data_IF_532079029426
#
_entry.id   IF_532079029426
#
_cell.length_a   1.000
_cell.length_b   1.000
_cell.length_c   1.000
_cell.angle_alpha   90.00
_cell.angle_beta   90.00
_cell.angle_gamma   90.00
#
_symmetry.space_group_name_H-M   'P 1'
#
loop_
_entity.id
_entity.type
_entity.pdbx_description
1 polymer ?
#
# COMPACT_ATOMS: atom_id res chain seq x y z
N UNK A 1 12.01 4.84 4.78
CA UNK A 1 13.41 4.33 4.52
C UNK A 1 14.10 3.54 5.76
N UNK A 2 13.70 2.63 6.13
CA UNK A 2 14.46 1.83 7.27
C UNK A 2 15.94 1.53 6.80
N UNK A 3 16.43 1.16 8.01
CA UNK A 3 17.56 0.07 8.01
C UNK A 3 18.75 0.16 7.16
N UNK A 4 18.86 0.97 6.56
CA UNK A 4 19.71 1.32 5.87
C UNK A 4 21.36 2.30 6.37
N UNK A 5 22.57 1.38 6.23
CA UNK A 5 23.87 2.35 7.13
C UNK A 5 24.08 3.54 6.30
N UNK A 6 23.18 4.12 5.41
CA UNK A 6 23.84 4.88 4.48
C UNK A 6 22.23 5.91 4.21
N UNK A 7 22.23 7.26 4.48
CA UNK A 7 21.23 7.97 4.40
C UNK A 7 20.50 7.89 3.28
N UNK A 8 20.84 7.73 1.74
CA UNK A 8 20.48 7.71 0.48
C UNK A 8 20.54 6.41 -0.03
N UNK A 9 19.61 5.65 -0.60
CA UNK A 9 19.62 4.29 -1.31
C UNK A 9 19.36 4.45 -2.67
N UNK A 10 19.97 4.26 -3.99
CA UNK A 10 19.53 4.64 -5.03
C UNK A 10 19.56 3.08 -5.46
N UNK A 11 18.51 2.82 -6.66
CA UNK A 11 18.17 1.75 -7.18
C UNK A 11 18.53 2.03 -8.37
N UNK A 12 19.29 1.35 -9.90
CA UNK A 12 18.73 1.72 -11.22
C UNK A 12 17.86 0.75 -11.93
N UNK A 13 16.84 1.63 -12.40
CA UNK A 13 15.63 0.78 -12.78
C UNK A 13 15.98 0.91 -14.40
N UNK A 14 15.95 -0.42 -14.64
CA UNK A 14 16.00 -0.65 -16.80
C UNK A 14 14.66 -0.25 -17.12
N UNK A 15 14.19 0.12 -18.81
CA UNK A 15 12.54 0.23 -18.97
C UNK A 15 11.95 -0.87 -18.73
N UNK A 16 12.63 -2.38 -18.62
CA UNK A 16 11.61 -3.53 -18.69
C UNK A 16 11.35 -4.10 -17.60
N UNK A 17 11.99 -3.36 -16.25
CA UNK A 17 11.53 -3.03 -14.65
C UNK A 17 10.10 -2.52 -14.96
N UNK A 18 10.32 -1.20 -15.20
CA UNK A 18 9.81 -0.44 -14.87
C UNK A 18 8.39 -0.82 -15.80
N UNK A 19 8.21 -1.52 -16.91
CA UNK A 19 6.76 -2.41 -17.47
C UNK A 19 6.36 -3.38 -16.85
N UNK A 20 7.27 -4.23 -15.87
CA UNK A 20 6.99 -5.06 -14.69
C UNK A 20 6.22 -4.55 -13.75
N UNK A 21 6.69 -3.17 -13.07
CA UNK A 21 6.27 -2.73 -11.95
C UNK A 21 4.74 -1.94 -12.42
N UNK A 22 4.63 -1.59 -13.55
CA UNK A 22 3.51 -1.23 -13.83
C UNK A 22 2.54 -2.14 -13.83
N UNK A 23 2.70 -3.46 -14.62
CA UNK A 23 2.00 -4.81 -14.07
C UNK A 23 1.58 -4.87 -13.21
N UNK A 24 2.49 -4.96 -11.94
CA UNK A 24 2.09 -5.54 -10.82
C UNK A 24 1.29 -4.11 -9.51
N UNK A 25 1.58 -2.97 -9.86
CA UNK A 25 0.70 -1.89 -9.00
C UNK A 25 -0.42 -2.06 -9.98
N UNK A 26 -0.82 -2.51 -11.81
CA UNK A 26 -2.03 -2.44 -11.47
C UNK A 26 -2.77 -3.83 -11.31
N UNK A 27 -1.92 -4.73 -10.96
CA UNK A 27 -2.58 -5.96 -10.42
C UNK A 27 -2.73 -5.53 -9.01
N UNK A 28 -1.82 -5.12 -7.96
CA UNK A 28 -2.19 -4.76 -6.71
C UNK A 28 -3.59 -3.84 -6.83
N UNK A 29 -3.51 -2.88 -7.60
CA UNK A 29 -4.59 -2.21 -7.67
C UNK A 29 -6.60 -2.75 -7.76
N UNK A 30 -6.13 -3.71 -8.96
CA UNK A 30 -7.19 -4.92 -9.62
C UNK A 30 -7.92 -5.38 -7.97
N UNK A 31 -6.57 -6.03 -7.52
CA UNK A 31 -6.82 -7.30 -6.15
C UNK A 31 -7.13 -6.13 -4.83
N UNK A 32 -6.79 -5.11 -4.72
CA UNK A 32 -7.17 -3.68 -3.98
C UNK A 32 -8.66 -4.24 -3.65
N UNK A 33 -9.84 -3.98 -4.57
CA UNK A 33 -10.59 -4.42 -4.82
C UNK A 33 -11.78 -5.51 -4.85
N UNK A 34 -11.21 -6.31 -5.08
CA UNK A 34 -11.94 -7.89 -5.34
C UNK A 34 -12.21 -8.34 -4.66
N UNK A 35 -13.54 -8.78 -4.55
CA UNK A 35 -14.04 -9.48 -2.96
C UNK A 35 -13.58 -10.93 -3.18
N UNK A 36 -13.65 -11.59 -4.95
CA UNK A 36 -13.76 -13.01 -5.08
C UNK A 36 -12.97 -12.85 -6.15
N UNK A 37 -12.05 -14.36 -6.90
CA UNK A 37 -11.49 -14.63 -8.18
C UNK A 37 -12.60 -13.92 -9.10
N UNK A 38 -11.84 -13.03 -10.34
CA UNK A 38 -12.33 -12.71 -11.02
C UNK A 38 -12.76 -11.09 -10.63
N UNK A 39 -13.40 -10.94 -9.59
CA UNK A 39 -13.98 -9.46 -9.09
C UNK A 39 -13.12 -8.81 -9.16
N UNK A 40 -13.59 -7.02 -9.70
CA UNK A 40 -12.87 -6.13 -9.58
C UNK A 40 -13.95 -4.94 -9.65
N UNK A 41 -13.66 -3.88 -9.24
CA UNK A 41 -14.36 -2.22 -9.17
C UNK A 41 -13.46 -1.20 -9.64
N UNK A 42 -12.79 -1.13 -10.66
CA UNK A 42 -11.81 0.12 -11.07
C UNK A 42 -12.40 0.56 -12.16
N UNK A 43 -12.61 2.35 -12.04
CA UNK A 43 -12.97 2.88 -13.26
C UNK A 43 -12.17 4.16 -13.63
N UNK A 44 -12.02 4.44 -14.73
CA UNK A 44 -10.84 5.54 -14.81
C UNK A 44 -11.22 7.20 -14.10
N UNK A 45 -12.70 6.94 -14.17
CA UNK A 45 -13.41 8.45 -13.07
C UNK A 45 -13.17 8.46 -11.43
N UNK A 46 -12.01 7.37 -11.32
CA UNK A 46 -11.93 7.21 -9.89
C UNK A 46 -10.59 7.91 -9.36
N UNK A 47 -11.10 8.50 -7.98
CA UNK A 47 -9.81 9.27 -7.68
C UNK A 47 -9.29 8.27 -6.78
N UNK A 48 -7.53 8.96 -6.46
CA UNK A 48 -6.83 8.26 -5.70
C UNK A 48 -6.04 9.34 -4.41
N UNK A 49 -5.93 9.24 -3.29
CA UNK A 49 -5.34 10.33 -2.29
C UNK A 49 -4.17 10.12 -2.65
N UNK A 50 -3.23 11.09 -3.05
CA UNK A 50 -2.28 10.99 -3.26
C UNK A 50 -1.65 11.20 -1.92
N UNK A 51 -1.02 10.23 -1.07
CA UNK A 51 -0.20 10.59 0.17
C UNK A 51 1.29 9.90 0.22
N UNK A 52 1.23 9.38 -1.28
CA UNK A 52 3.21 9.26 -1.42
C UNK A 52 4.35 10.30 -1.76
N UNK A 53 5.57 10.09 -0.85
CA UNK A 53 6.53 10.54 -1.41
C UNK A 53 6.93 10.96 -3.20
N UNK A 54 6.96 11.80 -3.92
CA UNK A 54 6.93 12.36 -5.20
C UNK A 54 8.33 11.54 -5.61
N UNK A 55 8.46 11.22 -7.00
CA UNK A 55 9.76 11.40 -7.42
C UNK A 55 10.75 11.97 -6.62
N UNK A 56 12.27 12.01 -6.20
CA UNK A 56 13.02 10.58 -6.92
C UNK A 56 12.51 9.69 -6.10
N UNK A 57 11.54 9.92 -5.00
CA UNK A 57 11.45 8.32 -3.99
C UNK A 57 10.74 7.32 -5.02
N UNK A 58 11.38 6.54 -5.15
CA UNK A 58 10.25 5.18 -5.43
C UNK A 58 8.71 4.72 -5.20
N UNK A 59 8.81 5.44 -4.30
CA UNK A 59 6.99 5.81 -4.15
C UNK A 59 6.53 6.60 -5.52
N UNK A 60 7.37 7.98 -5.92
CA UNK A 60 6.66 8.30 -6.83
C UNK A 60 6.84 8.00 -8.14
N UNK A 61 6.90 6.45 -8.63
CA UNK A 61 6.66 6.01 -9.52
C UNK A 61 5.38 5.36 -9.66
N UNK A 62 4.28 5.47 -8.77
CA UNK A 62 3.08 4.86 -8.33
C UNK A 62 1.75 5.63 -9.40
N UNK A 63 1.85 6.25 -8.89
CA UNK A 63 1.14 7.61 -9.61
C UNK A 63 1.47 7.42 -11.62
N UNK A 64 3.11 7.00 -11.67
CA UNK A 64 3.21 7.66 -13.04
C UNK A 64 2.66 5.58 -13.85
N UNK A 65 2.91 4.77 -12.92
CA UNK A 65 2.21 3.57 -13.15
C UNK A 65 0.65 3.54 -13.60
N UNK A 66 0.00 4.17 -13.24
CA UNK A 66 -1.31 4.33 -12.90
C UNK A 66 -1.67 5.61 -13.85
N UNK A 67 -1.26 6.85 -13.79
CA UNK A 67 -1.85 7.67 -14.57
C UNK A 67 -1.88 7.55 -16.30
N UNK A 68 -0.97 7.07 -16.53
CA UNK A 68 -0.76 6.81 -18.14
C UNK A 68 -1.72 5.92 -18.75
N UNK A 69 -2.18 5.21 -18.34
CA UNK A 69 -2.93 3.62 -18.92
C UNK A 69 -4.29 3.50 -18.16
N UNK A 70 -4.39 3.77 -16.71
CA UNK A 70 -5.80 3.39 -16.38
C UNK A 70 -6.87 5.14 -16.49
N UNK A 71 -6.00 6.24 -16.36
CA UNK A 71 -6.53 7.50 -16.37
C UNK A 71 -7.13 7.58 -14.76
N UNK A 72 -6.71 7.60 -13.89
CA UNK A 72 -7.39 7.85 -12.31
C UNK A 72 -6.42 8.83 -11.98
N UNK A 73 -7.60 9.39 -11.54
CA UNK A 73 -7.22 11.07 -10.99
C UNK A 73 -6.80 11.50 -9.77
N UNK A 74 -5.65 11.58 -9.57
CA UNK A 74 -4.74 11.82 -8.18
C UNK A 74 -4.96 13.05 -7.28
N UNK A 75 -5.21 12.99 -6.38
CA UNK A 75 -5.65 14.31 -5.53
C UNK A 75 -4.33 14.43 -4.64
N UNK A 76 -4.28 15.90 -4.41
CA UNK A 76 -3.92 16.31 -5.38
C UNK A 76 -2.74 15.97 -6.87
N UNK A 77 -3.21 16.49 -7.77
CA UNK A 77 -2.42 15.82 -9.31
C UNK A 77 -1.14 15.92 -8.98
N UNK A 78 -0.86 15.04 -9.83
CA UNK A 78 0.66 14.73 -9.34
C UNK A 78 1.86 15.60 -9.39
N UNK A 79 1.60 16.82 -10.72
CA UNK A 79 2.65 17.77 -11.07
C UNK A 79 2.35 18.68 -10.22
N UNK A 80 0.73 18.93 -9.35
CA UNK A 80 1.01 20.14 -8.71
C UNK A 80 1.80 19.51 -6.88
N UNK A 81 1.80 18.09 -6.71
CA UNK A 81 2.30 17.62 -5.62
C UNK A 81 4.02 17.41 -5.23
N UNK A 82 3.80 17.22 -6.78
CA UNK A 82 5.86 17.47 -6.66
C UNK A 82 6.54 18.20 -5.45
N UNK A 83 5.99 19.82 -5.65
CA UNK A 83 6.67 21.06 -4.87
C UNK A 83 5.77 21.20 -3.53
N UNK A 84 5.40 20.17 -3.25
CA UNK A 84 4.35 20.28 -1.52
C UNK A 84 5.11 19.01 -0.75
N UNK A 85 5.40 19.88 0.76
CA UNK A 85 5.45 19.31 1.61
C UNK A 85 4.50 18.41 1.51
N UNK A 86 4.98 17.39 2.60
CA UNK A 86 3.96 15.75 2.92
C UNK A 86 2.87 16.56 3.52
N UNK A 87 2.58 17.32 4.45
CA UNK A 87 1.38 17.74 5.51
C UNK A 87 0.79 18.84 4.31
N UNK A 88 1.18 19.38 3.63
CA UNK A 88 0.40 20.67 2.75
C UNK A 88 -0.68 19.49 1.36
N UNK A 89 0.65 18.65 0.89
CA UNK A 89 -0.01 17.91 -0.28
C UNK A 89 -1.32 16.90 0.61
N UNK A 90 -0.97 16.14 1.79
CA UNK A 90 -2.31 15.51 2.07
C UNK A 90 -3.73 16.68 2.90
N UNK A 91 -3.23 17.78 3.33
CA UNK A 91 -4.48 18.68 3.55
C UNK A 91 -5.60 19.22 2.42
N UNK A 92 -4.43 19.62 1.29
CA UNK A 92 -5.04 19.37 -0.13
C UNK A 92 -5.89 18.17 -0.59
N UNK A 93 -5.38 16.92 -0.90
CA UNK A 93 -5.72 15.92 -1.04
C UNK A 93 -6.88 15.48 -0.37
N UNK A 94 -7.31 15.76 1.13
CA UNK A 94 -8.18 15.53 1.81
C UNK A 94 -9.56 16.58 1.21
N UNK A 95 -9.02 18.12 1.13
CA UNK A 95 -9.92 19.13 0.91
C UNK A 95 -10.52 18.79 -0.25
N UNK A 96 -10.15 18.14 -1.31
CA UNK A 96 -10.20 17.52 -3.05
C UNK A 96 -11.09 16.75 -2.48
N UNK A 97 -10.52 15.80 -1.76
CA UNK A 97 -11.89 14.41 -1.69
C UNK A 97 -12.59 14.46 -1.23
N UNK A 98 -13.01 15.78 -0.09
CA UNK A 98 -14.61 16.42 0.42
C UNK A 98 -15.42 16.89 -0.55
N UNK A 99 -14.94 17.13 -1.93
CA UNK A 99 -15.42 18.03 -3.05
C UNK A 99 -15.76 16.72 -4.05
N UNK A 100 -14.76 16.12 -4.19
CA UNK A 100 -14.82 15.18 -5.65
C UNK A 100 -15.19 13.66 -5.11
N UNK A 101 -15.39 13.38 -4.06
CA UNK A 101 -14.92 11.32 -3.60
C UNK A 101 -14.20 10.73 -3.27
N UNK A 102 -13.70 9.70 -3.11
CA UNK A 102 -12.19 9.29 -2.64
C UNK A 102 -12.76 7.69 -2.96
N UNK A 103 -11.98 7.00 -3.69
CA UNK A 103 -12.13 5.97 -4.23
C UNK A 103 -10.92 4.91 -3.67
N UNK A 104 -9.77 5.27 -3.66
CA UNK A 104 -8.47 4.30 -3.36
C UNK A 104 -7.85 5.35 -2.80
N UNK A 105 -7.31 4.46 -1.59
CA UNK A 105 -6.19 5.32 -0.90
C UNK A 105 -4.76 4.01 -0.63
N UNK A 106 -3.50 4.72 -0.77
CA UNK A 106 -2.02 3.93 -0.97
C UNK A 106 -1.88 4.66 0.52
N UNK A 107 -0.68 3.93 1.59
CA UNK A 107 0.01 4.78 2.05
C UNK A 107 0.83 3.50 3.12
N UNK A 108 1.92 4.61 3.76
CA UNK A 108 2.52 3.24 4.72
C UNK A 108 2.00 2.77 6.06
N UNK A 109 1.66 1.76 6.27
CA UNK A 109 1.03 1.84 7.53
C UNK A 109 0.67 2.78 8.59
N UNK A 110 1.76 3.08 8.96
CA UNK A 110 1.92 4.28 10.13
C UNK A 110 1.40 5.87 9.86
N UNK A 111 1.64 6.06 8.16
CA UNK A 111 1.27 7.35 7.72
C UNK A 111 -0.12 7.17 7.24
N UNK A 112 -0.49 6.48 7.19
CA UNK A 112 -2.35 6.04 6.62
C UNK A 112 -3.12 6.58 7.54
N UNK A 113 -2.56 5.19 9.49
CA UNK A 113 -3.12 5.55 10.24
C UNK A 113 -3.29 7.05 10.93
N UNK A 114 -1.75 7.44 10.90
CA UNK A 114 -1.38 9.22 11.16
C UNK A 114 -2.55 10.39 10.18
N UNK A 115 -2.86 9.83 8.84
CA UNK A 115 -3.74 10.79 8.50
C UNK A 115 -5.18 10.80 8.41
N UNK A 116 -5.21 9.21 8.68
CA UNK A 116 -6.79 8.76 9.10
C UNK A 116 -7.43 9.68 10.22
N UNK A 117 -6.07 9.70 11.09
CA UNK A 117 -6.52 10.29 12.42
C UNK A 117 -6.30 12.30 12.29
N UNK A 118 -5.80 12.75 11.34
CA UNK A 118 -5.69 14.18 10.93
C UNK A 118 -6.75 14.31 10.27
N UNK A 119 -7.93 13.47 9.79
CA UNK A 119 -9.07 13.58 8.77
C UNK A 119 -9.78 13.84 9.93
N UNK A 120 -9.88 12.62 10.46
CA UNK A 120 -11.09 12.62 12.21
C UNK A 120 -10.78 13.98 12.77
N UNK A 121 -9.72 14.18 13.31
CA UNK A 121 -10.10 15.50 13.84
C UNK A 121 -10.54 16.66 12.99
N UNK A 122 -9.58 17.07 11.44
CA UNK A 122 -10.75 18.02 10.68
C UNK A 122 -12.37 18.08 10.72
N UNK A 123 -12.59 16.81 10.50
CA UNK A 123 -14.19 16.86 10.66
C UNK A 123 -15.03 17.23 11.92
N UNK A 124 -14.63 16.95 12.96
CA UNK A 124 -14.97 17.02 14.49
C UNK A 124 -14.75 18.46 15.07
N UNK A 125 -14.16 19.10 14.55
CA UNK A 125 -14.22 20.52 14.85
C UNK A 125 -13.02 21.03 15.66
N UNK A 126 -12.05 20.19 15.96
CA UNK A 126 -11.05 20.42 16.73
C UNK A 126 -10.03 21.13 16.88
N UNK A 127 -10.54 22.30 15.84
CA UNK A 127 -9.55 23.48 15.39
C UNK A 127 -10.15 24.80 14.61
N UNK A 128 -11.04 25.53 15.78
CA UNK A 128 -11.62 26.39 15.03
C UNK A 128 -12.30 27.08 13.76
N UNK A 129 -12.50 25.52 13.30
CA UNK A 129 -13.12 25.95 11.79
C UNK A 129 -14.03 25.15 11.46
N UNK A 130 -15.17 24.92 11.90
CA UNK A 130 -16.66 24.46 11.58
C UNK A 130 -16.40 24.71 9.43
N UNK A 131 -16.89 22.91 8.56
CA UNK A 131 -16.89 23.46 7.45
C UNK A 131 -17.58 24.45 7.03
N UNK A 132 -16.85 26.15 6.41
CA UNK A 132 -17.43 26.94 6.02
C UNK A 132 -18.47 26.73 5.18
N UNK A 133 -19.48 27.64 5.17
CA UNK A 133 -20.37 27.40 4.57
C UNK A 133 -20.14 27.12 2.64
N UNK A 134 -19.23 28.43 2.60
CA UNK A 134 -18.99 28.30 1.61
C UNK A 134 -17.84 27.38 0.69
N UNK A 135 -17.55 26.44 1.33
CA UNK A 135 -16.52 25.22 1.39
C UNK A 135 -17.68 24.41 0.38
N UNK A 136 -18.86 24.54 1.24
CA UNK A 136 -19.72 23.38 0.99
C UNK A 136 -20.17 23.36 -0.39
N UNK A 137 -20.40 24.72 -1.26
CA UNK A 137 -21.05 25.15 -2.35
C UNK A 137 -19.83 24.50 -3.74
N UNK A 138 -18.88 24.10 -2.89
CA UNK A 138 -17.59 23.47 -3.97
C UNK A 138 -18.28 22.00 -3.94
N UNK A 139 -18.70 21.22 -3.32
CA UNK A 139 -18.60 20.08 -2.89
C UNK A 139 -20.06 19.40 -4.03
N UNK A 140 -19.46 18.33 -4.53
CA UNK A 140 -20.38 17.67 -5.40
C UNK A 140 -21.75 17.36 -4.12
N UNK A 141 -23.11 16.87 -4.88
CA UNK A 141 -24.46 17.43 -4.40
C UNK A 141 -24.45 15.76 -3.58
N UNK A 142 -24.13 14.73 -3.68
CA UNK A 142 -24.13 13.50 -3.22
C UNK A 142 -22.95 13.50 -1.92
N UNK A 143 -21.83 14.46 -1.88
CA UNK A 143 -21.05 14.32 -0.86
C UNK A 143 -21.37 15.23 0.28
N UNK A 144 -22.48 16.34 0.12
CA UNK A 144 -23.09 16.82 1.44
C UNK A 144 -24.27 16.05 1.51
N UNK A 145 -24.82 15.58 1.31
CA UNK A 145 -25.87 14.63 1.51
C UNK A 145 -25.19 13.23 2.70
N UNK A 146 -24.05 12.88 2.30
CA UNK A 146 -23.46 12.10 2.54
C UNK A 146 -22.73 12.78 4.35
N UNK A 147 -22.08 14.00 4.16
CA UNK A 147 -21.56 14.54 5.70
C UNK A 147 -22.86 14.99 6.11
N UNK A 148 -23.81 15.39 5.81
CA UNK A 148 -25.08 15.65 6.56
C UNK A 148 -25.71 14.48 7.47
N UNK A 149 -25.60 13.31 6.65
CA UNK A 149 -26.22 11.61 7.39
C UNK A 149 -25.27 11.72 8.05
N UNK A 150 -23.62 11.62 7.53
CA UNK A 150 -22.88 11.41 8.52
C UNK A 150 -23.15 11.87 9.85
N UNK A 151 -23.43 13.47 9.84
CA UNK A 151 -23.08 14.14 10.82
C UNK A 151 -24.14 13.73 12.21
N UNK A 152 -25.92 13.56 11.31
CA UNK A 152 -26.72 13.08 12.12
C UNK A 152 -25.99 11.55 12.82
N UNK A 153 -25.84 10.78 12.11
CA UNK A 153 -25.49 9.27 12.59
C UNK A 153 -24.51 9.74 13.51
N UNK A 154 -23.08 10.67 13.44
CA UNK A 154 -22.13 10.14 14.39
C UNK A 154 -22.71 11.22 15.56
N UNK A 155 -23.98 12.00 15.28
CA UNK A 155 -24.21 12.59 16.89
C UNK A 155 -25.42 11.88 17.78
N UNK A 156 -26.32 10.78 16.99
CA UNK A 156 -27.27 9.95 17.43
C UNK A 156 -26.53 8.73 18.35
N UNK A 157 -25.01 8.22 17.47
CA UNK A 157 -24.20 7.70 18.04
C UNK A 157 -23.23 8.24 19.22
N UNK A 158 -23.56 9.06 19.60
CA UNK A 158 -22.21 10.08 20.54
C UNK A 158 -20.97 9.95 20.34
N UNK A 159 -20.32 9.74 18.77
CA UNK A 159 -18.98 9.92 18.70
C UNK A 159 -18.72 10.40 17.74
N UNK A 160 -17.33 10.26 17.37
CA UNK A 160 -16.72 11.48 16.34
C UNK A 160 -16.70 10.84 14.82
N UNK A 161 -16.99 11.72 14.10
CA UNK A 161 -16.44 11.47 12.35
C UNK A 161 -15.19 10.91 11.68
N UNK A 162 -15.62 9.03 11.44
CA UNK A 162 -14.48 9.06 10.91
C UNK A 162 -14.60 8.65 9.30
N UNK A 163 -13.36 8.32 8.64
CA UNK A 163 -13.07 8.64 7.55
C UNK A 163 -14.16 7.99 6.12
N UNK A 164 -14.94 6.77 7.08
CA UNK A 164 -15.66 5.59 6.74
C UNK A 164 -16.81 6.44 6.53
N UNK A 165 -17.62 7.61 7.17
CA UNK A 165 -18.85 7.84 7.38
C UNK A 165 -18.66 8.70 6.07
N UNK A 166 -17.44 9.13 5.55
CA UNK A 166 -17.43 10.45 4.43
C UNK A 166 -17.10 9.28 2.83
N UNK A 167 -16.45 8.62 3.19
CA UNK A 167 -16.01 7.45 2.03
C UNK A 167 -15.96 6.69 2.15
N UNK A 168 -16.68 6.15 1.04
CA UNK A 168 -16.86 4.48 0.50
C UNK A 168 -15.42 3.94 -0.29
N UNK A 169 -14.10 3.90 0.22
CA UNK A 169 -12.91 2.97 -0.57
C UNK A 169 -13.55 2.03 -1.36
N UNK A 170 -13.07 1.81 -2.75
CA UNK A 170 -13.30 0.65 -3.29
C UNK A 170 -11.94 -0.26 -2.94
N UNK A 171 -10.75 0.36 -3.10
CA UNK A 171 -9.81 -0.22 -2.68
C UNK A 171 -8.36 0.64 -1.70
N UNK A 172 -7.76 -0.09 -0.92
CA UNK A 172 -7.07 0.35 0.23
C UNK A 172 -5.79 -0.32 -0.01
N UNK A 173 -5.01 0.33 -0.07
CA UNK A 173 -3.13 -0.46 0.20
C UNK A 173 -2.61 0.18 1.12
N UNK A 174 -1.68 -0.60 1.71
CA UNK A 174 -0.57 -0.49 2.71
C UNK A 174 0.81 -1.01 2.06
N UNK A 175 1.82 -0.41 2.54
CA UNK A 175 3.28 -0.92 2.18
C UNK A 175 4.01 -0.53 4.00
N UNK A 176 5.01 -1.41 4.20
CA UNK A 176 5.90 -0.95 5.33
C UNK A 176 5.98 -2.10 6.15
N UNK A 177 6.59 -2.31 6.91
CA UNK A 177 6.87 -3.43 7.84
C UNK A 177 6.06 -3.45 9.18
N UNK A 178 5.57 -2.31 9.80
CA UNK A 178 4.53 -2.22 10.56
C UNK A 178 3.29 -2.09 10.11
N UNK A 179 2.57 -2.74 9.26
CA UNK A 179 1.45 -2.79 8.62
C UNK A 179 0.40 -3.70 9.35
N UNK A 180 1.05 -4.63 9.61
CA UNK A 180 0.08 -5.49 10.70
C UNK A 180 -0.51 -4.83 12.14
N UNK A 181 0.49 -3.96 12.59
CA UNK A 181 -0.01 -2.68 13.73
C UNK A 181 -1.27 -1.97 13.77
N UNK A 182 -1.12 -1.91 12.43
CA UNK A 182 -2.72 -0.64 12.55
C UNK A 182 -3.71 -1.40 11.08
N UNK A 183 -3.39 -2.55 10.97
CA UNK A 183 -4.54 -3.21 9.74
C UNK A 183 -5.82 -3.30 10.74
N UNK A 184 -5.75 -3.68 11.47
CA UNK A 184 -7.59 -3.26 12.45
C UNK A 184 -7.86 -2.17 12.50
N UNK A 185 -6.91 -0.57 13.01
CA UNK A 185 -7.16 0.47 13.29
C UNK A 185 -8.14 0.92 11.99
N UNK A 186 -6.98 0.79 10.73
CA UNK A 186 -7.50 1.26 9.52
C UNK A 186 -8.23 0.78 8.94
N UNK A 187 -9.12 -0.93 9.05
CA UNK A 187 -10.21 -1.14 8.96
C UNK A 187 -11.23 -0.72 9.93
N UNK A 188 -11.23 -0.49 10.93
CA UNK A 188 -12.10 0.78 11.67
C UNK A 188 -12.67 1.91 11.43
N UNK A 189 -11.82 2.85 10.96
CA UNK A 189 -11.19 4.02 10.67
C UNK A 189 -12.21 4.20 9.25
N UNK A 190 -11.76 3.06 8.26
CA UNK A 190 -12.32 3.77 6.51
C UNK A 190 -13.65 2.45 6.45
N UNK A 191 -13.68 1.35 6.93
CA UNK A 191 -14.54 0.23 7.18
C UNK A 191 -14.17 -0.30 5.89
N UNK A 192 -12.78 -0.31 5.06
CA UNK A 192 -12.00 -1.62 4.28
C UNK A 192 -11.02 -2.23 5.01
N UNK A 193 -10.89 -3.66 4.97
CA UNK A 193 -9.25 -3.82 5.69
C UNK A 193 -8.12 -3.54 4.32
N UNK A 194 -6.94 -3.21 4.81
CA UNK A 194 -6.44 -2.77 3.78
C UNK A 194 -5.52 -4.04 3.16
N UNK A 195 -5.44 -3.92 2.16
CA UNK A 195 -4.31 -4.94 1.06
C UNK A 195 -3.01 -4.56 1.78
N UNK A 196 -2.07 -5.49 1.84
CA UNK A 196 -0.47 -5.45 2.25
C UNK A 196 -0.04 -5.34 0.91
N UNK A 197 1.03 -4.62 0.48
CA UNK A 197 2.11 -4.69 -0.53
C UNK A 197 3.67 -4.90 0.47
N UNK A 198 4.08 -5.99 -0.59
CA UNK A 198 5.44 -6.29 0.02
C UNK A 198 6.54 -4.86 -1.56
N UNK A 199 7.14 -4.49 -0.97
CA UNK A 199 7.82 -3.36 -1.99
C UNK A 199 8.61 -2.52 -1.65
N UNK A 200 10.04 -2.29 -2.44
CA UNK A 200 11.38 -1.65 -1.82
C UNK A 200 11.74 -0.71 -2.75
N UNK A 201 13.13 -0.23 -2.83
CA UNK A 201 13.53 0.52 -3.51
C UNK A 201 14.65 -0.06 -4.49
N UNK A 202 14.46 -1.40 -4.38
CA UNK A 202 15.45 -1.97 -4.73
C UNK A 202 14.46 -3.36 -5.57
N UNK A 203 13.72 -3.57 -5.21
CA UNK A 203 13.08 -4.67 -6.30
C UNK A 203 11.88 -4.16 -6.81
N UNK A 204 10.69 -2.98 -6.24
CA UNK A 204 10.06 -1.98 -6.94
C UNK A 204 8.93 -2.76 -6.10
N UNK A 205 7.48 -3.15 -6.66
CA UNK A 205 6.49 -4.65 -6.01
C UNK A 205 6.80 -5.59 -6.05
N UNK A 206 6.87 -5.94 -5.16
CA UNK A 206 7.03 -7.73 -5.55
C UNK A 206 6.03 -8.45 -5.19
N UNK A 207 5.36 -8.31 -4.11
CA UNK A 207 4.45 -9.37 -3.45
C UNK A 207 3.03 -8.54 -2.92
N UNK A 208 2.00 -8.95 -3.05
CA UNK A 208 1.07 -8.62 -2.50
C UNK A 208 -0.49 -9.72 -1.84
N UNK A 209 -1.13 -8.82 -0.72
CA UNK A 209 -2.00 -9.89 -0.58
C UNK A 209 -3.34 -10.36 -1.76
N UNK A 210 -4.39 -10.88 -1.78
CA UNK A 210 -5.18 -10.96 -2.72
C UNK A 210 -6.48 -10.79 -1.96
N UNK A 211 -7.83 -11.08 -2.68
CA UNK A 211 -9.08 -11.36 -2.04
C UNK A 211 -9.34 -10.92 -0.56
N UNK A 212 -8.88 -12.49 0.04
CA UNK A 212 -8.52 -12.72 1.19
C UNK A 212 -8.21 -12.12 2.39
N UNK A 213 -7.11 -11.74 2.22
CA UNK A 213 -5.96 -10.78 3.19
C UNK A 213 -5.47 -11.73 3.93
N UNK A 214 -5.15 -12.51 3.65
CA UNK A 214 -4.78 -13.66 4.21
C UNK A 214 -3.26 -14.01 4.45
N UNK A 215 -2.23 -13.35 4.14
CA UNK A 215 -0.59 -13.47 3.86
C UNK A 215 -0.74 -13.16 2.27
N UNK A 216 0.55 -13.00 1.65
CA UNK A 216 1.08 -12.49 1.01
C UNK A 216 1.68 -13.46 -0.52
N UNK A 217 1.52 -13.17 -1.50
CA UNK A 217 2.40 -14.00 -2.48
C UNK A 217 3.14 -13.46 -3.69
N UNK A 218 4.28 -13.43 -3.69
CA UNK A 218 5.36 -13.11 -4.78
C UNK A 218 4.99 -12.89 -6.16
N UNK A 219 5.30 -11.77 -6.46
CA UNK A 219 4.85 -12.34 -8.32
C UNK A 219 6.00 -12.65 -8.60
N UNK A 220 5.87 -13.66 -9.56
CA UNK A 220 6.55 -14.31 -10.23
C UNK A 220 7.99 -13.85 -11.12
N UNK A 221 7.39 -13.06 -11.93
CA UNK A 221 8.12 -11.71 -13.03
C UNK A 221 8.71 -11.44 -12.81
N UNK A 222 8.79 -10.58 -11.47
CA UNK A 222 9.66 -9.63 -10.69
C UNK A 222 11.45 -9.61 -10.36
N UNK A 223 11.44 -10.86 -9.83
CA UNK A 223 12.54 -11.61 -9.41
C UNK A 223 12.36 -12.82 -9.39
N UNK A 224 13.87 -13.37 -9.37
CA UNK A 224 13.87 -14.98 -8.73
C UNK A 224 14.06 -15.00 -7.28
N UNK A 225 13.51 -15.59 -6.03
CA UNK A 225 13.66 -15.84 -5.18
C UNK A 225 14.32 -16.72 -4.46
N UNK A 226 15.04 -16.56 -3.58
CA UNK A 226 15.73 -17.54 -2.75
C UNK A 226 15.15 -17.40 -1.12
N UNK A 227 15.51 -18.63 -0.48
CA UNK A 227 14.90 -18.56 1.25
C UNK A 227 16.22 -18.70 2.01
N UNK A 228 16.41 -18.21 3.21
CA UNK A 228 17.63 -18.96 4.18
C UNK A 228 16.92 -18.92 5.40
N UNK A 229 16.84 -20.16 5.99
CA UNK A 229 15.95 -20.66 7.16
C UNK A 229 16.42 -19.54 8.22
N UNK A 230 15.90 -18.82 9.34
CA UNK A 230 16.23 -17.97 10.36
C UNK A 230 17.06 -18.61 10.81
N UNK A 231 17.46 -19.81 11.15
CA UNK A 231 18.80 -20.20 11.38
C UNK A 231 20.06 -20.55 11.14
N UNK A 232 19.80 -20.80 9.83
CA UNK A 232 21.03 -20.60 8.87
C UNK A 232 21.61 -18.57 9.05
N UNK A 233 20.50 -18.10 8.66
CA UNK A 233 20.74 -16.58 8.93
C UNK A 233 21.06 -16.40 10.25
N UNK A 234 20.71 -16.80 11.17
CA UNK A 234 21.40 -16.17 12.62
C UNK A 234 23.00 -16.94 12.96
N UNK A 235 22.89 -18.07 12.06
CA UNK A 235 24.68 -18.59 12.27
C UNK A 235 25.32 -17.71 11.37
N UNK A 236 25.23 -17.42 10.08
CA UNK A 236 25.98 -16.51 9.22
C UNK A 236 25.61 -15.15 10.31
N UNK A 237 25.03 -14.58 10.93
CA UNK A 237 25.25 -13.28 11.53
C UNK A 237 26.25 -13.47 12.88
N UNK A 238 26.26 -14.66 13.15
CA UNK A 238 27.63 -14.98 14.37
C UNK A 238 29.07 -15.31 13.83
N UNK A 239 28.59 -16.07 12.63
CA UNK A 239 29.77 -16.49 11.75
C UNK A 239 30.18 -16.17 10.06
N UNK A 240 30.20 -14.67 10.01
CA UNK A 240 30.21 -14.09 8.51
C UNK A 240 30.89 -15.12 7.40
N UNK A 241 32.01 -16.34 7.71
CA UNK A 241 32.28 -17.19 7.03
C UNK A 241 31.19 -18.32 6.82
N UNK A 242 30.70 -18.33 7.70
CA UNK A 242 29.15 -19.60 7.21
C UNK A 242 28.96 -18.68 6.00
N UNK A 243 28.35 -19.79 4.78
CA UNK A 243 27.70 -19.40 3.87
C UNK A 243 26.10 -20.60 4.00
N UNK A 244 24.97 -19.79 4.17
CA UNK A 244 23.87 -20.58 4.29
C UNK A 244 23.36 -20.89 3.14
N UNK A 245 22.62 -22.11 3.28
CA UNK A 245 22.26 -22.73 2.21
C UNK A 245 20.68 -22.23 1.94
N UNK A 246 20.20 -21.62 0.63
CA UNK A 246 19.16 -21.33 -0.03
C UNK A 246 18.02 -22.36 -0.29
N UNK A 247 16.87 -22.26 -0.22
CA UNK A 247 15.77 -22.92 -0.55
C UNK A 247 14.89 -22.26 -1.51
N UNK A 248 14.28 -22.88 -2.91
CA UNK A 248 13.64 -22.40 -3.56
C UNK A 248 11.97 -22.21 -3.26
N UNK A 249 11.12 -21.69 -3.89
CA UNK A 249 10.30 -21.63 -3.48
C UNK A 249 9.00 -22.82 -3.21
N UNK A 250 9.12 -23.76 -4.17
CA UNK A 250 8.53 -25.05 -3.51
C UNK A 250 9.19 -25.93 -2.19
N UNK A 251 10.61 -25.37 -2.07
CA UNK A 251 11.08 -26.28 -0.74
C UNK A 251 11.18 -25.43 0.73
N UNK A 252 10.39 -24.08 0.39
CA UNK A 252 9.79 -23.80 1.74
C UNK A 252 9.09 -24.65 2.60
N UNK A 253 8.96 -24.53 3.89
CA UNK A 253 7.84 -25.13 5.25
C UNK A 253 6.59 -24.54 5.28
N UNK A 254 5.61 -24.65 5.58
CA UNK A 254 4.87 -23.85 6.85
C UNK A 254 5.19 -23.82 7.96
N UNK A 255 4.84 -22.92 8.53
CA UNK A 255 5.96 -22.31 9.77
C UNK A 255 7.02 -22.15 9.90
N UNK A 256 7.68 -22.48 8.69
CA UNK A 256 9.09 -21.43 9.20
C UNK A 256 9.54 -20.00 8.70
N UNK A 257 10.23 -19.55 9.39
CA UNK A 257 10.54 -18.05 8.96
C UNK A 257 12.17 -17.92 7.84
N UNK A 258 12.17 -17.25 7.53
CA UNK A 258 12.87 -17.35 5.95
C UNK A 258 13.78 -15.58 5.69
N UNK A 259 14.67 -15.01 6.00
CA UNK A 259 15.57 -14.24 4.98
C UNK A 259 14.92 -14.51 3.11
N UNK A 260 15.11 -13.49 3.12
CA UNK A 260 14.03 -13.58 1.61
C UNK A 260 15.86 -12.62 0.73
N UNK A 261 15.54 -13.71 0.13
CA UNK A 261 16.89 -13.44 -0.82
C UNK A 261 15.83 -13.25 -2.51
N UNK A 262 16.61 -12.01 -2.98
CA UNK A 262 16.53 -12.13 -4.34
C UNK A 262 17.23 -11.39 -5.73
N UNK A 263 16.56 -12.05 -6.68
CA UNK A 263 17.92 -11.77 -8.11
C UNK A 263 16.36 -10.88 -8.97
N UNK A 264 16.95 -9.55 -9.33
CA UNK A 264 16.04 -8.74 -9.90
C UNK A 264 15.91 -9.37 -11.08
N UNK A 265 15.22 -10.06 -12.13
CA UNK A 265 14.72 -10.05 -13.70
C UNK A 265 15.00 -8.38 -14.67
N UNK A 266 15.01 -9.10 -15.81
CA UNK A 266 14.84 -7.58 -16.58
C UNK A 266 16.07 -7.05 -16.62
N UNK A 267 17.30 -6.97 -16.08
CA UNK A 267 18.48 -6.51 -16.19
C UNK A 267 18.62 -5.95 -15.05
N UNK A 268 17.96 -6.00 -14.03
CA UNK A 268 18.27 -5.37 -12.64
C UNK A 268 19.40 -5.69 -12.12
N UNK A 269 20.35 -4.39 -11.48
CA UNK A 269 21.49 -4.17 -10.50
C UNK A 269 21.76 -5.48 -9.65
N UNK A 270 20.29 -6.07 -8.60
CA UNK A 270 20.92 -6.94 -7.95
C UNK A 270 20.46 -8.52 -8.28
N UNK A 271 21.66 -8.67 -7.96
CA UNK A 271 21.73 -10.34 -7.81
C UNK A 271 22.17 -10.94 -6.26
N UNK A 272 21.22 -11.65 -6.04
CA UNK A 272 21.02 -12.57 -4.97
C UNK A 272 20.91 -11.37 -3.55
N UNK A 273 20.40 -10.81 -3.66
CA UNK A 273 20.04 -9.52 -2.85
C UNK A 273 19.52 -9.98 -1.48
N UNK A 274 20.38 -9.47 -0.32
CA UNK A 274 19.87 -10.05 0.98
C UNK A 274 18.99 -8.74 1.50
N UNK A 275 18.01 -8.40 1.54
CA UNK A 275 16.64 -7.14 1.90
C UNK A 275 17.21 -7.51 3.44
N UNK A 276 16.79 -8.42 4.08
CA UNK A 276 17.55 -8.48 5.66
C UNK A 276 15.79 -8.27 6.19
N UNK A 277 14.96 -8.57 5.45
CA UNK A 277 13.05 -8.89 5.36
C UNK A 277 13.43 -10.05 5.60
N UNK A 278 12.21 -10.47 7.09
CA UNK A 278 12.30 -12.05 7.17
C UNK A 278 10.59 -12.30 6.94
N UNK A 279 9.79 -13.66 6.41
CA UNK A 279 8.66 -14.35 6.05
C UNK A 279 8.97 -15.04 6.80
N UNK A 280 7.75 -15.34 6.85
CA UNK A 280 7.06 -17.02 7.45
C UNK A 280 6.46 -17.42 6.38
N UNK A 281 6.20 -18.45 6.40
CA UNK A 281 5.69 -19.38 5.31
C UNK A 281 4.61 -19.85 6.39
N UNK A 282 3.13 -20.05 5.66
CA UNK A 282 1.82 -19.70 6.41
C UNK A 282 0.90 -20.91 5.80
N UNK A 283 1.68 -20.87 4.33
CA UNK A 283 0.85 -22.82 3.73
C UNK A 283 1.52 -23.03 2.20
N UNK A 284 1.02 -23.62 1.91
CA UNK A 284 1.70 -23.92 0.28
C UNK A 284 0.57 -24.07 -0.56
N UNK A 285 -0.66 -23.94 -0.44
CA UNK A 285 -2.12 -23.89 -0.65
C UNK A 285 -2.54 -22.78 0.02
N UNK A 286 -3.48 -22.85 -0.94
CA UNK A 286 -5.11 -21.52 -0.24
C UNK A 286 -5.85 -21.93 -1.09
N UNK A 287 -7.12 -22.32 -0.68
CA UNK A 287 -8.09 -23.18 -1.40
C UNK A 287 -8.79 -21.58 -1.58
N UNK A 288 -9.40 -20.72 -0.14
CA UNK A 288 -10.01 -19.79 -1.14
C UNK A 288 -9.70 -18.93 -1.79
N UNK A 289 -7.79 -18.56 -2.18
CA UNK A 289 -7.28 -17.81 -3.50
C UNK A 289 -7.65 -18.84 -4.50
N UNK A 290 -7.73 -19.74 -4.64
CA UNK A 290 -7.74 -20.86 -5.61
C UNK A 290 -6.03 -21.11 -6.06
N UNK A 291 -5.12 -20.94 -4.91
CA UNK A 291 -3.94 -21.01 -5.35
C UNK A 291 -3.12 -22.05 -4.60
N UNK A 292 -1.78 -22.63 -5.10
CA UNK A 292 -1.24 -23.95 -4.93
C UNK A 292 0.61 -23.13 -5.04
N UNK A 293 0.49 -22.60 -4.51
CA UNK A 293 2.15 -21.57 -4.27
C UNK A 293 2.28 -20.73 -2.83
N UNK A 294 3.31 -20.93 -2.09
CA UNK A 294 3.45 -20.22 -0.62
C UNK A 294 3.15 -19.03 -0.51
N UNK A 295 2.40 -18.96 0.54
CA UNK A 295 1.75 -17.65 1.33
C UNK A 295 2.73 -17.53 2.07
N UNK A 296 2.54 -16.13 2.50
CA UNK A 296 3.89 -15.63 3.20
C UNK A 296 3.25 -14.52 4.26
N UNK A 297 3.67 -14.33 5.80
CA UNK A 297 3.40 -13.06 6.35
C UNK A 297 4.46 -12.67 6.93
#
# INVERSE_FOLDING_TARGET
WEGGKHPIKVAPYTRSMLDTYRNNVTACLILSTSKEKGSFDVAATDKFLYALAPLPFATGLFPLALGEEIGIEFLPAVKEAVNMSFSERNKLGFKMAMKKDLGFFFGLGSVAYAVSLSLSSLTNGGGGGGVKLSSLMQCKPHMILRLLQAKRRCKKENRAMLPKDLFHLKGFMVAGTDNLCYKEDLEELWGIRPMELFAGTEPSIMGTETWTRKGMYFFPDTAFYEFITEKDMMRNYEDPSYIPSTYLMDEVRPGEKYELVFTILKGGAFARYRCGDMYRCVGLENREDETRIPRFE
#
